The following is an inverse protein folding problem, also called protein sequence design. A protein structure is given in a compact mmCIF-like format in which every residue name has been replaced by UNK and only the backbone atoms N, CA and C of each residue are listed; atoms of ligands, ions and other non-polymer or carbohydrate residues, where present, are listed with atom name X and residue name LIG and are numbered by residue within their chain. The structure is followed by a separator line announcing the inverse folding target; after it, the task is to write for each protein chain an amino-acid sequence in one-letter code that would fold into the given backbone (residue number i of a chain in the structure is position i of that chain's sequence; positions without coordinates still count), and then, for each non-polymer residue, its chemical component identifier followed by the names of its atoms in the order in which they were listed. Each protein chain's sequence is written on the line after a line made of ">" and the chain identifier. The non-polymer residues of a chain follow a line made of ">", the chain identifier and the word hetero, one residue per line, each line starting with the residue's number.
data_IF_874266691010
#
_entry.id   IF_874266691010
#
_cell.length_a   1.000
_cell.length_b   1.000
_cell.length_c   1.000
_cell.angle_alpha   90.00
_cell.angle_beta   90.00
_cell.angle_gamma   90.00
#
_symmetry.space_group_name_H-M   'P 1'
#
loop_
_entity.id
_entity.type
_entity.pdbx_description
1 polymer ?
#
# COMPACT_ATOMS: atom_id res chain seq x y z
N UNK A 1 26.98 1.45 3.18
CA UNK A 1 27.37 2.89 3.04
C UNK A 1 26.17 3.53 2.23
N UNK A 2 25.95 3.20 0.61
CA UNK A 2 24.82 3.80 0.11
C UNK A 2 23.00 3.11 0.72
N UNK A 3 22.93 2.31 1.19
CA UNK A 3 21.70 2.39 2.18
C UNK A 3 20.89 3.01 2.95
N UNK A 4 22.15 3.48 4.08
CA UNK A 4 22.08 4.62 4.88
C UNK A 4 20.94 5.66 4.73
N UNK A 5 22.50 5.96 3.66
CA UNK A 5 21.90 7.72 2.80
C UNK A 5 20.28 7.60 2.22
N UNK A 6 20.13 6.38 1.23
CA UNK A 6 18.88 6.30 0.47
C UNK A 6 17.77 6.21 1.78
N UNK A 7 17.73 5.54 3.14
CA UNK A 7 16.80 5.34 3.81
C UNK A 7 16.71 6.60 4.69
N UNK A 8 17.87 7.39 4.86
CA UNK A 8 17.92 8.60 5.69
C UNK A 8 17.00 9.83 4.60
N UNK A 9 17.32 10.00 2.91
CA UNK A 9 16.50 10.42 2.08
C UNK A 9 14.91 10.36 1.89
N UNK A 10 14.66 9.02 1.92
CA UNK A 10 13.20 8.69 1.51
C UNK A 10 12.91 8.61 3.06
N UNK A 11 13.36 8.79 4.46
CA UNK A 11 12.80 9.27 5.61
C UNK A 11 12.40 10.49 5.53
N UNK A 12 13.33 11.44 5.49
CA UNK A 12 13.20 13.01 5.53
C UNK A 12 11.75 13.59 4.31
N UNK A 13 11.99 13.07 3.45
CA UNK A 13 11.01 13.41 2.39
C UNK A 13 9.70 12.66 2.88
N UNK A 14 9.62 11.72 3.54
CA UNK A 14 8.18 11.54 4.08
C UNK A 14 7.44 12.04 5.19
N UNK A 15 8.72 12.58 5.89
CA UNK A 15 8.59 13.47 7.16
C UNK A 15 8.07 15.00 6.90
N UNK A 16 8.75 15.58 5.57
CA UNK A 16 8.70 16.42 4.91
C UNK A 16 7.08 16.54 4.73
N UNK A 17 6.93 15.38 3.68
CA UNK A 17 5.28 15.27 3.02
C UNK A 17 3.92 15.04 4.11
N UNK A 18 4.14 14.17 5.02
CA UNK A 18 3.24 14.13 6.38
C UNK A 18 3.31 15.59 7.15
N UNK A 19 4.09 16.44 7.06
CA UNK A 19 3.79 17.64 7.80
C UNK A 19 2.90 18.71 7.08
N UNK A 20 2.94 18.29 5.57
CA UNK A 20 1.98 19.27 4.73
C UNK A 20 0.66 18.76 4.72
N UNK A 21 0.94 17.40 4.54
CA UNK A 21 -0.17 16.91 4.18
C UNK A 21 -1.52 16.21 5.55
N UNK A 22 -0.86 16.62 6.54
CA UNK A 22 -1.51 16.59 7.89
C UNK A 22 -2.02 17.89 8.49
N UNK A 23 -1.40 19.14 7.94
CA UNK A 23 -1.46 20.32 7.80
C UNK A 23 -2.85 20.76 6.75
N UNK A 24 -2.87 20.16 5.54
CA UNK A 24 -4.14 20.66 4.41
C UNK A 24 -5.31 19.46 5.18
N UNK A 25 -5.18 17.69 5.77
CA UNK A 25 -6.34 17.99 6.44
C UNK A 25 -6.95 18.31 7.65
N UNK A 26 -5.95 18.65 8.66
CA UNK A 26 -6.46 19.79 9.76
C UNK A 26 -7.35 20.49 9.34
N UNK A 27 -6.48 21.64 8.15
CA UNK A 27 -7.19 22.63 7.63
C UNK A 27 -8.61 22.14 6.95
N UNK A 28 -8.84 21.11 6.51
CA UNK A 28 -10.27 20.50 5.87
C UNK A 28 -11.32 19.83 6.94
N UNK A 29 -10.47 20.21 8.22
CA UNK A 29 -11.63 19.85 9.51
C UNK A 29 -11.55 18.29 9.33
N UNK A 30 -10.74 16.84 9.11
CA UNK A 30 -10.21 16.23 9.25
C UNK A 30 -10.06 15.73 10.86
N UNK A 31 -10.77 14.66 11.14
CA UNK A 31 -10.37 13.95 12.86
C UNK A 31 -8.95 13.12 12.09
N UNK A 32 -8.07 13.30 12.61
CA UNK A 32 -6.67 12.59 12.38
C UNK A 32 -6.43 11.60 13.95
N UNK A 33 -7.46 11.93 14.58
CA UNK A 33 -7.52 10.56 15.86
C UNK A 33 -8.20 9.74 16.06
N UNK A 34 -9.09 9.40 14.85
CA UNK A 34 -10.18 8.68 13.72
C UNK A 34 -9.48 7.35 13.13
N UNK A 35 -9.76 6.29 13.78
CA UNK A 35 -8.68 5.06 13.26
C UNK A 35 -9.68 4.29 11.96
N UNK A 36 -8.71 4.65 10.64
CA UNK A 36 -9.57 4.81 9.36
C UNK A 36 -8.63 3.75 8.52
N UNK A 37 -9.38 3.71 7.28
CA UNK A 37 -8.30 2.44 6.73
C UNK A 37 -7.49 3.74 5.60
N UNK A 38 -6.28 3.24 5.74
CA UNK A 38 -5.40 3.76 4.91
C UNK A 38 -4.26 2.99 3.73
N UNK A 39 -4.25 3.38 2.39
CA UNK A 39 -2.92 2.88 1.63
C UNK A 39 -2.11 3.49 1.64
N UNK A 40 -1.13 2.32 2.17
CA UNK A 40 0.73 2.87 1.92
C UNK A 40 1.13 1.79 0.40
N UNK A 41 1.36 2.85 -0.24
CA UNK A 41 1.97 3.24 -1.27
C UNK A 41 4.03 2.77 -1.22
N UNK A 42 3.94 2.03 -1.84
CA UNK A 42 5.79 1.52 -2.21
C UNK A 42 6.39 1.18 -3.69
N UNK A 43 7.38 1.36 -3.70
CA UNK A 43 7.57 1.03 -5.33
C UNK A 43 9.14 0.48 -4.96
N UNK A 44 9.09 -0.72 -6.06
CA UNK A 44 10.84 -1.16 -6.29
C UNK A 44 10.84 -1.52 -7.85
N UNK A 45 12.47 -1.29 -8.05
CA UNK A 45 13.00 -1.55 -8.87
C UNK A 45 13.02 -2.45 -10.42
N UNK A 46 12.30 -3.84 -9.89
CA UNK A 46 11.81 -4.71 -10.34
C UNK A 46 10.31 -5.58 -9.76
N UNK A 47 10.15 -6.56 -10.44
CA UNK A 47 8.77 -7.18 -10.08
C UNK A 47 9.37 -7.91 -8.73
N UNK A 48 10.54 -8.99 -8.67
CA UNK A 48 11.06 -9.81 -7.21
C UNK A 48 10.96 -9.16 -6.43
N UNK A 49 11.46 -7.89 -6.09
CA UNK A 49 11.70 -6.77 -5.21
C UNK A 49 9.95 -6.56 -4.84
N UNK A 50 9.17 -6.56 -5.71
CA UNK A 50 7.90 -5.93 -5.24
C UNK A 50 7.09 -7.02 -4.43
N UNK A 51 7.18 -8.47 -4.89
CA UNK A 51 6.83 -9.36 -4.12
C UNK A 51 7.54 -9.73 -3.15
N UNK A 52 8.83 -9.84 -3.29
CA UNK A 52 9.42 -10.15 -1.99
C UNK A 52 9.34 -8.58 -0.45
N UNK A 53 8.95 -7.59 -0.89
CA UNK A 53 8.43 -6.39 -0.53
C UNK A 53 6.86 -6.88 0.20
N UNK A 54 5.76 -7.26 -0.96
CA UNK A 54 4.52 -7.26 -0.45
C UNK A 54 4.44 -8.54 0.26
N UNK A 55 4.87 -9.39 0.43
CA UNK A 55 4.85 -10.81 1.88
C UNK A 55 5.65 -10.21 3.06
N UNK A 56 6.76 -9.48 2.97
CA UNK A 56 7.14 -8.75 4.23
C UNK A 56 5.88 -7.86 4.73
N UNK A 57 5.70 -7.07 3.69
CA UNK A 57 4.44 -5.91 4.24
C UNK A 57 3.10 -6.64 4.69
N UNK A 58 3.02 -8.01 4.32
CA UNK A 58 1.93 -8.94 4.80
C UNK A 58 2.27 -9.56 6.07
N UNK A 59 3.32 -10.12 6.24
CA UNK A 59 4.04 -10.55 7.47
C UNK A 59 4.04 -9.26 8.88
N UNK A 60 4.02 -8.52 8.22
CA UNK A 60 3.52 -6.69 9.42
C UNK A 60 1.85 -6.44 9.44
N UNK A 61 1.01 -7.66 9.13
CA UNK A 61 -0.41 -7.72 9.20
C UNK A 61 -1.20 -6.17 8.30
N UNK A 62 -0.42 -5.95 7.64
CA UNK A 62 -1.28 -4.90 6.47
C UNK A 62 -2.20 -6.19 5.28
N UNK A 63 -3.00 -5.32 4.50
CA UNK A 63 -3.59 -6.13 3.89
C UNK A 63 -2.95 -6.09 2.44
N UNK A 64 -2.81 -6.81 1.46
CA UNK A 64 -2.65 -6.47 -0.01
C UNK A 64 -4.26 -5.92 -0.74
N UNK A 65 -3.76 -4.81 -0.85
CA UNK A 65 -4.71 -4.35 -1.86
C UNK A 65 -4.77 -5.00 -3.53
N UNK A 66 -3.89 -5.45 -4.46
CA UNK A 66 -3.86 -6.19 -5.57
C UNK A 66 -2.89 -7.06 -5.18
N UNK A 67 -3.09 -8.49 -5.97
CA UNK A 67 -2.59 -9.55 -5.94
C UNK A 67 -1.30 -9.53 -6.43
N UNK A 68 -1.23 -8.94 -7.12
CA UNK A 68 0.10 -8.53 -7.90
C UNK A 68 0.80 -6.90 -8.39
N UNK A 69 2.10 -7.26 -8.06
CA UNK A 69 2.88 -5.19 -8.27
C UNK A 69 2.32 -4.78 -9.30
N UNK A 70 2.12 -3.67 -9.62
CA UNK A 70 1.62 -3.02 -10.95
C UNK A 70 3.06 -2.15 -11.01
N UNK A 71 2.90 -2.24 -12.65
CA UNK A 71 4.39 -1.33 -13.03
C UNK A 71 3.98 0.01 -13.48
N UNK A 72 4.21 0.89 -12.77
CA UNK A 72 4.18 1.96 -12.92
C UNK A 72 4.62 2.80 -14.08
N UNK A 73 4.57 4.17 -14.62
CA UNK A 73 4.45 4.82 -15.68
C UNK A 73 6.41 5.41 -15.39
N UNK A 74 7.11 5.46 -14.68
CA UNK A 74 7.97 5.88 -14.06
C UNK A 74 9.08 4.31 -14.22
N UNK A 75 8.45 2.84 -14.54
CA UNK A 75 9.13 1.89 -14.88
C UNK A 75 9.54 1.15 -13.69
N UNK A 76 8.67 1.82 -12.46
CA UNK A 76 8.83 0.78 -11.09
C UNK A 76 8.07 0.08 -11.26
N UNK A 77 7.97 -1.33 -9.87
CA UNK A 77 7.26 -1.44 -9.49
C UNK A 77 6.30 -1.32 -8.32
N UNK A 78 4.93 -1.15 -8.53
CA UNK A 78 4.32 -0.17 -7.73
C UNK A 78 3.49 -1.34 -6.54
N UNK A 79 3.90 -1.10 -5.43
CA UNK A 79 2.87 -1.56 -4.32
C UNK A 79 1.66 -0.68 -3.47
N UNK A 80 0.66 -1.28 -3.03
CA UNK A 80 -0.31 -0.88 -1.95
C UNK A 80 -0.96 -1.81 -1.39
N UNK A 81 -0.58 -1.62 -0.24
CA UNK A 81 -1.20 -2.26 1.06
C UNK A 81 -1.92 -1.51 1.87
N UNK A 82 -3.60 -2.03 2.48
CA UNK A 82 -4.33 -1.61 3.68
C UNK A 82 -4.01 -1.96 4.62
N UNK A 83 -4.30 -1.01 5.62
CA UNK A 83 -3.78 -0.81 7.01
C UNK A 83 -5.16 0.01 7.77
N UNK A 84 -4.98 -0.40 9.02
CA UNK A 84 -6.42 0.35 9.46
C UNK A 84 -5.40 1.08 10.39
N UNK A 85 -5.25 2.14 10.77
CA UNK A 85 -4.77 3.39 11.78
C UNK A 85 -5.41 4.40 11.79
N UNK A 86 -4.75 5.68 12.71
CA UNK A 86 -5.23 7.01 12.56
C UNK A 86 -4.51 7.81 12.14
N UNK A 87 -4.70 8.97 11.38
CA UNK A 87 -3.51 10.10 10.56
C UNK A 87 -2.47 10.24 11.49
N UNK A 88 -2.73 10.70 13.14
CA UNK A 88 -2.21 10.50 13.79
C UNK A 88 -0.67 9.53 13.84
N UNK A 89 -1.09 8.04 13.70
CA UNK A 89 -0.07 7.62 13.86
C UNK A 89 0.35 7.13 12.41
N UNK A 90 -0.33 7.39 11.57
CA UNK A 90 0.65 7.21 10.67
C UNK A 90 1.89 8.18 9.61
N UNK A 91 1.99 9.47 10.84
CA UNK A 91 2.31 10.18 10.50
C UNK A 91 3.55 10.33 11.93
N UNK A 92 3.64 9.49 12.26
CA UNK A 92 4.32 9.14 13.60
C UNK A 92 5.93 8.74 13.35
N UNK A 93 6.65 9.61 13.27
CA UNK A 93 8.19 9.19 13.14
C UNK A 93 8.87 7.77 13.49
N UNK A 94 8.34 7.10 14.20
CA UNK A 94 8.71 5.55 14.65
C UNK A 94 7.93 4.48 13.62
N UNK A 95 6.64 5.62 13.11
CA UNK A 95 6.19 4.34 12.36
C UNK A 95 6.62 4.53 10.71
N UNK A 96 6.74 5.65 10.46
CA UNK A 96 7.32 6.16 8.94
C UNK A 96 8.68 5.52 8.59
N UNK A 97 9.49 5.81 10.31
CA UNK A 97 10.76 5.29 10.24
C UNK A 97 11.00 3.30 9.79
N UNK A 98 9.68 2.72 10.52
CA UNK A 98 9.43 1.34 10.13
C UNK A 98 9.21 0.91 8.84
N UNK A 99 8.04 1.58 8.15
CA UNK A 99 7.96 1.48 6.53
C UNK A 99 9.00 1.90 5.96
N UNK A 100 10.16 2.74 6.04
CA UNK A 100 11.46 3.33 5.08
C UNK A 100 12.11 1.95 5.19
N UNK A 101 12.35 1.65 6.62
CA UNK A 101 12.96 0.47 6.96
C UNK A 101 12.82 -0.89 6.52
N UNK A 102 11.64 -1.27 6.24
CA UNK A 102 10.69 -2.15 5.57
C UNK A 102 11.32 -2.28 4.51
N UNK A 103 10.75 -1.21 3.52
CA UNK A 103 11.44 -0.80 2.06
C UNK A 103 12.68 -0.91 1.71
N UNK A 104 13.34 -0.04 2.62
CA UNK A 104 15.14 -0.42 2.01
C UNK A 104 15.79 -1.83 2.40
N UNK A 105 15.29 -2.42 2.91
CA UNK A 105 15.73 -3.95 3.65
C UNK A 105 15.54 -4.44 2.28
N UNK A 106 14.47 -4.25 1.76
CA UNK A 106 14.25 -5.31 0.20
C UNK A 106 14.57 -3.87 -0.87
N UNK A 107 15.75 -3.57 -0.85
CA UNK A 107 15.47 -2.34 -2.10
C UNK A 107 14.56 -1.67 -2.92
N UNK A 108 13.54 -1.37 -2.28
CA UNK A 108 12.05 -0.83 -2.53
C UNK A 108 12.29 0.48 -1.83
N UNK A 109 11.31 1.35 -2.18
CA UNK A 109 10.88 2.84 -1.44
C UNK A 109 9.80 2.73 -0.69
N UNK A 110 9.38 3.60 0.19
CA UNK A 110 8.46 3.99 0.54
C UNK A 110 7.85 5.41 -0.04
N UNK A 111 6.81 5.06 -0.69
CA UNK A 111 6.16 6.03 -1.36
C UNK A 111 5.42 7.40 -0.56
N UNK A 112 4.86 6.79 0.98
CA UNK A 112 3.69 7.63 1.61
C UNK A 112 2.38 6.75 1.67
N UNK A 113 1.59 7.60 2.35
CA UNK A 113 -0.03 7.04 2.15
C UNK A 113 -0.70 7.86 1.61
N UNK A 114 -1.95 6.96 1.63
CA UNK A 114 -2.83 7.94 1.01
C UNK A 114 -4.62 7.37 2.17
N UNK A 115 -5.41 8.16 2.15
CA UNK A 115 -6.95 7.72 2.53
C UNK A 115 -7.82 6.59 1.36
N UNK A 116 -7.93 5.82 1.65
CA UNK A 116 -8.62 4.43 1.54
C UNK A 116 -10.00 5.33 0.88
N UNK A 117 -10.21 5.69 -0.23
CA UNK A 117 -11.53 6.32 -0.59
C UNK A 117 -12.56 5.47 -1.22
N UNK A 118 -13.62 4.76 -0.93
CA UNK A 118 -14.31 4.14 -1.19
C UNK A 118 -14.51 3.55 -2.81
N UNK A 119 -14.04 4.41 -3.52
CA UNK A 119 -13.80 3.94 -4.94
C UNK A 119 -12.77 3.18 -5.44
N UNK A 120 -11.81 2.86 -4.20
CA UNK A 120 -10.43 1.54 -4.66
C UNK A 120 -11.23 0.52 -3.97
N UNK A 121 -12.03 0.19 -3.84
CA UNK A 121 -12.98 -1.17 -3.18
C UNK A 121 -13.11 -1.82 -4.00
N UNK A 122 -14.24 -0.77 -5.42
CA UNK A 122 -14.87 -1.41 -6.14
C UNK A 122 -13.95 -1.98 -7.18
N UNK A 123 -13.17 -1.75 -7.94
CA UNK A 123 -11.91 -2.61 -8.26
C UNK A 123 -11.43 -3.69 -7.85
N UNK A 124 -11.98 -4.50 -6.66
CA UNK A 124 -11.90 -5.66 -6.20
C UNK A 124 -13.24 -6.78 -6.49
N UNK A 125 -14.09 -5.75 -7.18
CA UNK A 125 -15.41 -6.83 -7.50
C UNK A 125 -16.41 -6.40 -8.85
N UNK A 126 -15.48 -5.88 -9.34
CA UNK A 126 -15.42 -6.96 -11.09
C UNK A 126 -15.10 -8.15 -11.50
N UNK A 127 -15.56 -9.34 -11.00
CA UNK A 127 -15.18 -10.39 -11.53
C UNK A 127 -16.66 -11.12 -11.50
N UNK A 128 -17.58 -10.96 -12.62
CA UNK A 128 -18.94 -11.74 -12.05
C UNK A 128 -17.99 -13.34 -12.29
N UNK A 129 -18.72 -13.85 -11.15
CA UNK A 129 -18.72 -15.32 -10.98
C UNK A 129 -19.22 -15.41 -12.10
N UNK A 130 -18.57 -16.98 -13.21
CA UNK A 130 -18.53 -17.92 -13.96
C UNK A 130 -20.04 -18.38 -13.77
N UNK A 131 -21.03 -18.19 -14.18
CA UNK A 131 -22.10 -18.72 -14.46
C UNK A 131 -22.22 -20.15 -14.17
N UNK A 132 -22.88 -20.91 -13.34
CA UNK A 132 -23.20 -22.61 -13.41
C UNK A 132 -24.02 -22.20 -14.03
N UNK A 133 -23.97 -22.99 -15.82
CA UNK A 133 -25.39 -23.08 -16.17
C UNK A 133 -24.82 -24.78 -16.21
N UNK A 134 -26.10 -25.12 -15.38
CA UNK A 134 -26.62 -26.42 -15.70
C UNK A 134 -26.73 -27.18 -16.66
N UNK A 135 -25.92 -27.90 -17.33
CA UNK A 135 -26.33 -29.39 -18.35
C UNK A 135 -26.63 -30.58 -17.35
N UNK A 136 -28.22 -30.90 -17.32
CA UNK A 136 -28.50 -32.28 -17.16
C UNK A 136 -28.69 -33.06 -17.91
N UNK A 137 -28.49 -34.20 -18.25
CA UNK A 137 -28.77 -35.74 -18.49
C UNK A 137 -28.22 -35.76 -20.24
N UNK A 138 -27.83 -37.07 -20.26
CA UNK A 138 -28.60 -37.69 -20.82
C UNK A 138 -27.60 -39.12 -19.96
N UNK A 139 -28.42 -40.24 -19.38
CA UNK A 139 -27.52 -41.51 -19.09
C UNK A 139 -27.99 -42.47 -20.22
N UNK A 140 -27.26 -43.43 -20.35
CA UNK A 140 -27.32 -44.12 -21.53
C UNK A 140 -28.33 -45.51 -21.41
N UNK A 141 -28.36 -46.08 -22.95
CA UNK A 141 -28.89 -46.91 -22.65
C UNK A 141 -28.16 -47.66 -24.65
#
# INVERSE_FOLDING_TARGET
>A
MVTHLREKENFDQQSANNTVRIKELIDQQYNVEVTRSLVLCFSCPDRDCAYALSKALFAKGTRLLARDPQRKANGRWGIRVGVKRSLRDAVREEFVADMVLTATGMNGTYDGWNLLTDEVAEDTQKHPSVSVMSERRQVAA
#
